data_IF_008583790891
#
_entry.id   IF_008583790891
#
_cell.length_a   1.000
_cell.length_b   1.000
_cell.length_c   1.000
_cell.angle_alpha   90.00
_cell.angle_beta   90.00
_cell.angle_gamma   90.00
#
_symmetry.space_group_name_H-M   'P 1'
#
loop_
_entity.id
_entity.type
_entity.pdbx_description
1 polymer ?
#
# COMPACT_ATOMS: atom_id res chain seq x y z
N UNK A 1 -32.12 8.48 -0.28
CA UNK A 1 -31.26 8.98 -0.15
C UNK A 1 -30.79 10.11 -0.77
N UNK A 2 -30.14 11.21 -0.70
CA UNK A 2 -29.87 12.11 -1.12
C UNK A 2 -29.31 11.62 -3.01
N UNK A 3 -29.94 12.03 -3.66
CA UNK A 3 -28.98 12.55 -5.35
C UNK A 3 -27.71 12.57 -5.05
N UNK A 4 -27.30 11.83 -6.13
CA UNK A 4 -25.56 11.71 -5.70
C UNK A 4 -25.36 12.68 -6.63
N UNK A 5 -24.43 13.87 -6.91
CA UNK A 5 -24.38 14.47 -7.43
C UNK A 5 -22.68 14.95 -7.99
N UNK A 6 -22.29 15.13 -9.30
CA UNK A 6 -21.36 15.12 -10.08
C UNK A 6 -20.70 16.22 -10.78
N UNK A 7 -19.40 16.56 -10.88
CA UNK A 7 -19.18 17.47 -12.06
C UNK A 7 -19.32 17.09 -13.36
N UNK A 8 -20.04 18.07 -13.93
CA UNK A 8 -19.85 18.15 -15.41
C UNK A 8 -19.35 19.18 -16.22
N UNK A 9 -18.96 19.83 -15.31
CA UNK A 9 -17.88 20.30 -15.82
C UNK A 9 -16.23 19.74 -16.00
N UNK A 10 -15.70 19.93 -17.10
CA UNK A 10 -14.54 18.79 -17.29
C UNK A 10 -12.93 19.33 -17.01
N UNK A 11 -13.41 21.03 -17.67
CA UNK A 11 -11.83 21.85 -16.32
C UNK A 11 -11.83 22.03 -14.72
N UNK A 12 -13.18 22.19 -14.36
CA UNK A 12 -13.12 21.72 -13.66
C UNK A 12 -12.72 20.51 -12.15
N UNK A 13 -13.45 19.54 -13.23
CA UNK A 13 -13.06 17.71 -12.55
C UNK A 13 -11.73 17.85 -13.12
N UNK A 14 -10.91 18.08 -14.00
CA UNK A 14 -9.32 17.59 -14.25
C UNK A 14 -9.22 18.67 -12.80
N UNK A 15 -8.91 20.03 -12.54
CA UNK A 15 -8.50 20.69 -12.00
C UNK A 15 -8.37 19.95 -10.36
N UNK A 16 -9.92 19.51 -9.76
CA UNK A 16 -9.89 18.92 -8.65
C UNK A 16 -9.54 17.07 -8.70
N UNK A 17 -9.20 17.05 -9.92
CA UNK A 17 -8.28 15.56 -9.34
C UNK A 17 -7.17 15.89 -9.57
N UNK A 18 -6.46 16.91 -10.59
CA UNK A 18 -5.27 17.34 -10.14
C UNK A 18 -4.79 17.49 -8.74
N UNK A 19 -5.57 18.21 -7.91
CA UNK A 19 -5.11 18.68 -6.46
C UNK A 19 -5.60 17.61 -5.91
N UNK A 20 -6.14 16.47 -5.95
CA UNK A 20 -6.38 15.53 -5.37
C UNK A 20 -5.44 14.33 -5.24
N UNK A 21 -4.93 13.98 -6.31
CA UNK A 21 -3.51 13.49 -7.05
C UNK A 21 -2.52 13.94 -5.95
N UNK A 22 -2.24 15.15 -6.02
CA UNK A 22 -0.77 16.05 -5.23
C UNK A 22 -1.51 15.94 -4.18
N UNK A 23 -2.06 16.06 -3.76
CA UNK A 23 -2.82 16.25 -1.80
C UNK A 23 -2.17 14.84 -1.57
N UNK A 24 -2.49 13.95 -2.27
CA UNK A 24 -2.78 12.06 -1.69
C UNK A 24 -0.99 11.88 -2.53
N UNK A 25 -0.59 12.16 -3.29
CA UNK A 25 0.90 12.20 -2.98
C UNK A 25 1.78 12.51 -1.62
N UNK A 26 1.38 13.71 -1.42
CA UNK A 26 1.69 14.63 0.00
C UNK A 26 1.29 14.10 1.44
N UNK A 27 0.13 13.58 0.99
CA UNK A 27 -0.51 12.21 2.14
C UNK A 27 0.39 11.32 2.63
N UNK A 28 0.73 10.32 1.28
CA UNK A 28 1.23 9.49 1.60
C UNK A 28 3.31 9.84 1.62
N UNK A 29 4.09 10.43 1.01
CA UNK A 29 4.87 11.44 1.61
C UNK A 29 5.17 11.48 3.35
N UNK A 30 4.17 12.29 3.78
CA UNK A 30 3.95 12.42 5.36
C UNK A 30 3.83 10.99 6.17
N UNK A 31 2.89 10.27 5.69
CA UNK A 31 2.89 8.82 6.50
C UNK A 31 4.26 8.31 6.42
N UNK A 32 5.04 8.13 4.96
CA UNK A 32 5.86 7.45 5.11
C UNK A 32 7.54 8.40 5.51
N UNK A 33 7.43 9.32 6.12
CA UNK A 33 8.54 10.25 6.41
C UNK A 33 9.03 9.45 7.85
N UNK A 34 8.64 9.19 9.04
CA UNK A 34 9.00 8.23 9.35
C UNK A 34 9.83 7.18 9.27
N UNK A 35 9.17 5.92 8.18
CA UNK A 35 10.30 5.38 7.49
C UNK A 35 11.21 5.83 6.65
N UNK A 36 11.90 6.89 6.15
CA UNK A 36 12.52 7.55 5.58
C UNK A 36 13.63 8.17 6.84
N UNK A 37 12.96 8.55 7.85
CA UNK A 37 13.87 8.97 9.12
C UNK A 37 14.72 8.13 9.96
N UNK A 38 14.23 6.33 9.76
CA UNK A 38 14.05 5.80 10.45
C UNK A 38 15.83 4.96 10.64
N UNK A 39 16.59 5.36 9.30
CA UNK A 39 18.23 5.01 9.59
C UNK A 39 18.91 5.89 10.13
N UNK A 40 18.35 7.20 9.69
CA UNK A 40 19.09 8.43 11.26
C UNK A 40 18.83 8.28 12.47
N UNK A 41 17.52 7.92 12.95
CA UNK A 41 16.98 7.43 14.83
C UNK A 41 17.85 6.69 14.50
N UNK A 42 18.19 5.65 13.69
CA UNK A 42 18.88 4.25 14.02
C UNK A 42 20.66 4.37 14.08
N UNK A 43 21.04 5.54 13.57
CA UNK A 43 22.12 5.86 13.41
C UNK A 43 22.98 6.87 14.33
N UNK A 44 22.20 7.73 14.75
CA UNK A 44 22.50 8.63 16.14
C UNK A 44 21.52 7.98 17.14
N UNK A 45 21.37 6.51 17.58
CA UNK A 45 21.58 5.99 18.92
C UNK A 45 20.37 6.38 19.62
N UNK A 46 19.17 7.12 18.38
CA UNK A 46 18.01 7.76 20.08
C UNK A 46 16.80 6.75 20.18
N UNK A 47 17.00 5.84 19.15
CA UNK A 47 16.08 4.19 18.98
C UNK A 47 16.38 3.62 18.01
N UNK A 48 15.93 1.85 18.95
CA UNK A 48 16.25 0.65 18.40
C UNK A 48 15.76 0.55 17.04
N UNK A 49 15.99 -0.41 15.75
CA UNK A 49 15.22 -0.83 14.83
C UNK A 49 14.27 -1.45 15.58
N UNK A 50 14.05 -2.19 16.56
CA UNK A 50 12.36 -2.81 16.88
C UNK A 50 12.08 -1.58 17.46
N UNK A 51 12.53 -0.97 18.36
CA UNK A 51 11.29 0.63 18.63
C UNK A 51 10.80 1.39 17.36
N UNK A 52 11.70 1.46 16.48
CA UNK A 52 11.45 2.21 14.87
C UNK A 52 10.40 1.22 14.53
N UNK A 53 10.14 0.10 14.35
CA UNK A 53 9.61 -0.97 14.00
C UNK A 53 8.05 -1.27 14.57
N UNK A 54 8.48 -0.57 15.98
CA UNK A 54 6.98 -0.51 16.87
C UNK A 54 6.02 0.25 16.58
N UNK A 55 6.59 1.14 16.46
CA UNK A 55 5.67 2.77 16.35
C UNK A 55 5.02 2.65 14.42
N UNK A 56 6.25 1.89 13.66
CA UNK A 56 5.39 1.48 12.46
C UNK A 56 4.51 0.55 12.40
N UNK A 57 4.20 -0.39 13.28
CA UNK A 57 3.65 -1.24 13.24
C UNK A 57 2.60 -1.53 13.76
N UNK A 58 2.68 -0.57 14.89
CA UNK A 58 1.19 0.15 15.97
C UNK A 58 0.35 0.86 14.90
N UNK A 59 1.07 1.80 14.18
CA UNK A 59 -0.12 2.78 13.13
C UNK A 59 -0.58 1.78 12.49
N UNK A 60 -0.09 0.63 11.61
CA UNK A 60 -1.08 -0.04 10.48
C UNK A 60 -1.84 -0.77 11.31
N UNK A 61 -1.35 -1.54 12.37
CA UNK A 61 -2.28 -2.37 13.07
C UNK A 61 -3.59 -1.22 13.50
N UNK A 62 -3.14 0.00 13.96
CA UNK A 62 -4.63 0.66 14.21
C UNK A 62 -5.37 1.08 12.88
N UNK A 63 -4.56 1.35 11.92
CA UNK A 63 -4.54 2.07 10.44
C UNK A 63 -5.79 1.00 9.56
N UNK A 64 -5.74 0.16 9.33
CA UNK A 64 -6.50 -1.01 8.56
C UNK A 64 -7.69 -1.65 9.12
N UNK A 65 -7.66 -2.06 10.41
CA UNK A 65 -9.17 -2.03 10.84
C UNK A 65 -9.81 -0.90 10.44
N UNK A 66 -9.47 0.39 11.04
CA UNK A 66 -10.23 1.64 10.87
C UNK A 66 -10.14 1.92 9.86
N UNK A 67 -9.46 1.79 8.21
CA UNK A 67 -9.83 1.82 7.26
C UNK A 67 -11.33 1.62 7.07
N UNK A 68 -12.35 0.00 7.64
CA UNK A 68 -13.16 -0.39 6.79
C UNK A 68 -14.48 0.83 7.96
N UNK A 69 -14.29 1.05 8.88
CA UNK A 69 -14.69 2.29 9.73
C UNK A 69 -14.81 3.81 8.55
N UNK A 70 -13.90 3.98 8.64
CA UNK A 70 -13.60 5.12 7.53
C UNK A 70 -14.24 5.17 6.05
N UNK A 71 -14.28 3.89 5.89
CA UNK A 71 -15.22 3.72 4.31
C UNK A 71 -16.56 3.97 4.53
N UNK A 72 -16.81 3.11 5.78
CA UNK A 72 -18.49 3.44 6.20
C UNK A 72 -19.06 5.43 6.49
N UNK A 73 -18.19 5.86 6.87
CA UNK A 73 -17.95 6.96 7.02
C UNK A 73 -18.12 8.20 6.12
N UNK A 74 -17.22 7.65 5.38
CA UNK A 74 -17.11 8.22 3.95
C UNK A 74 -18.25 8.18 3.25
N UNK A 75 -19.01 6.95 3.26
CA UNK A 75 -20.64 6.79 2.43
C UNK A 75 -21.84 7.87 3.22
N UNK A 76 -21.48 8.22 4.59
CA UNK A 76 -22.64 8.55 5.64
C UNK A 76 -22.74 10.52 5.24
N UNK A 77 -21.29 10.86 5.81
CA UNK A 77 -20.61 12.07 5.74
C UNK A 77 -19.98 12.63 4.50
N UNK A 78 -19.82 13.73 4.71
CA UNK A 78 -19.43 14.80 3.77
C UNK A 78 -17.55 14.38 3.46
N UNK A 79 -17.09 13.90 2.66
CA UNK A 79 -16.03 13.01 1.85
C UNK A 79 -14.79 14.19 2.39
N UNK A 80 -15.13 16.01 1.66
CA UNK A 80 -14.25 16.75 2.16
C UNK A 80 -13.87 17.05 3.82
N UNK A 81 -15.05 16.74 4.70
CA UNK A 81 -14.58 17.28 6.10
C UNK A 81 -13.68 16.18 7.18
N UNK A 82 -13.98 14.81 6.16
CA UNK A 82 -13.32 13.62 6.35
C UNK A 82 -11.57 14.05 6.11
N UNK A 83 -11.46 14.34 4.78
CA UNK A 83 -10.45 14.72 4.44
C UNK A 83 -9.57 15.89 5.14
N UNK A 84 -10.57 16.71 5.06
CA UNK A 84 -9.64 17.73 6.43
C UNK A 84 -9.19 17.29 7.56
N UNK A 85 -10.40 16.75 8.72
CA UNK A 85 -9.55 16.31 9.83
C UNK A 85 -8.30 15.39 9.60
N UNK A 86 -8.20 14.10 8.21
CA UNK A 86 -7.38 13.58 8.13
C UNK A 86 -5.91 14.88 8.02
N UNK A 87 -6.01 15.60 7.03
CA UNK A 87 -5.03 16.33 6.61
C UNK A 87 -4.53 17.08 7.93
N UNK A 88 -5.93 17.80 8.55
CA UNK A 88 -5.55 18.76 9.80
C UNK A 88 -4.62 17.56 11.01
N UNK A 89 -5.14 16.71 11.26
CA UNK A 89 -4.83 15.86 12.45
C UNK A 89 -3.62 15.17 12.30
N UNK A 90 -2.87 14.84 10.94
CA UNK A 90 -2.05 14.56 10.46
C UNK A 90 -0.81 15.66 10.46
N UNK A 91 -1.22 16.98 10.05
CA UNK A 91 -0.10 18.27 10.25
C UNK A 91 0.37 18.11 11.84
N UNK A 92 -1.02 18.20 12.55
CA UNK A 92 -0.73 18.47 14.09
C UNK A 92 0.33 17.57 14.80
N UNK A 93 0.38 15.71 14.26
CA UNK A 93 0.76 14.94 14.54
C UNK A 93 2.35 15.49 14.48
N UNK A 94 2.65 15.50 12.82
CA UNK A 94 3.97 15.37 12.50
C UNK A 94 4.44 17.08 12.90
N UNK A 95 3.80 18.20 13.44
CA UNK A 95 4.15 19.05 14.23
C UNK A 95 4.92 18.94 15.78
N UNK A 96 4.04 18.02 16.05
CA UNK A 96 4.76 17.40 17.55
C UNK A 96 5.44 16.68 17.82
N UNK A 97 5.28 15.39 16.68
CA UNK A 97 7.14 15.02 16.39
C UNK A 97 8.56 15.76 16.38
N UNK A 98 8.17 16.14 15.57
CA UNK A 98 9.60 17.56 15.49
C UNK A 98 9.69 17.95 16.52
N UNK A 99 8.57 18.88 17.67
CA UNK A 99 8.91 19.56 19.09
C UNK A 99 9.50 18.32 19.66
N UNK A 100 8.90 16.99 19.64
CA UNK A 100 9.53 16.19 20.84
C UNK A 100 10.05 14.80 20.64
N UNK A 101 10.98 14.51 20.77
CA UNK A 101 11.96 13.13 19.70
C UNK A 101 11.63 11.87 21.09
N UNK A 102 10.94 12.12 21.98
CA UNK A 102 10.78 11.46 23.14
C UNK A 102 10.04 10.24 22.56
N UNK A 103 10.69 8.32 22.95
CA UNK A 103 10.11 7.09 22.07
C UNK A 103 8.35 6.68 22.60
N UNK A 104 8.10 7.08 23.66
CA UNK A 104 6.94 7.09 23.91
C UNK A 104 5.68 8.26 23.49
N UNK A 105 6.39 9.81 22.85
CA UNK A 105 5.49 10.20 22.42
C UNK A 105 5.11 10.43 21.48
N UNK A 106 6.45 9.44 20.15
CA UNK A 106 6.19 9.22 18.78
C UNK A 106 5.17 8.10 18.61
N UNK A 107 5.33 7.25 19.39
CA UNK A 107 4.04 6.19 19.34
C UNK A 107 2.59 6.40 19.83
N UNK A 108 2.56 7.38 20.50
CA UNK A 108 1.35 7.49 21.00
C UNK A 108 0.96 8.49 19.86
N UNK A 109 1.06 9.65 19.87
CA UNK A 109 1.16 10.73 18.19
C UNK A 109 1.08 9.87 17.06
N UNK A 110 1.93 8.63 16.77
CA UNK A 110 1.89 7.99 15.40
C UNK A 110 0.56 7.18 15.46
N UNK A 111 0.32 6.68 16.69
CA UNK A 111 -0.96 6.13 16.66
C UNK A 111 -2.12 6.56 16.51
N UNK A 112 -1.96 7.62 16.98
CA UNK A 112 -3.31 8.77 16.82
C UNK A 112 -3.20 9.38 15.62
N UNK A 113 -2.17 9.83 14.64
CA UNK A 113 -1.99 10.12 13.34
C UNK A 113 -3.07 9.00 12.19
N UNK A 114 -2.72 7.59 12.85
CA UNK A 114 -3.27 6.30 12.29
C UNK A 114 -4.86 6.60 12.03
N UNK A 115 -5.60 6.97 13.46
CA UNK A 115 -6.61 6.76 13.45
C UNK A 115 -7.31 8.37 12.33
N UNK A 116 -6.32 9.20 12.57
CA UNK A 116 -7.10 10.67 11.54
C UNK A 116 -6.86 9.92 10.46
N UNK A 117 -6.04 9.64 9.87
CA UNK A 117 -5.64 8.71 8.21
C UNK A 117 -6.24 8.02 7.52
N UNK A 118 -7.00 7.34 8.86
CA UNK A 118 -7.93 6.05 8.25
C UNK A 118 -9.18 6.53 7.44
N UNK A 119 -9.44 7.42 7.29
CA UNK A 119 -10.84 7.98 6.80
C UNK A 119 -10.11 8.69 5.08
N UNK A 120 -8.59 8.66 5.31
CA UNK A 120 -8.38 9.92 4.20
C UNK A 120 -8.64 9.29 2.50
N UNK A 121 -8.30 7.94 2.54
CA UNK A 121 -8.23 6.91 1.47
C UNK A 121 -9.91 6.87 0.68
N UNK A 122 -10.42 6.18 1.50
CA UNK A 122 -12.24 6.00 1.56
C UNK A 122 -12.98 7.44 1.03
N UNK A 123 -12.43 8.65 1.50
CA UNK A 123 -13.04 9.81 1.05
C UNK A 123 -12.36 9.84 -0.05
N UNK A 124 -11.08 10.05 -0.38
CA UNK A 124 -10.93 10.55 -1.47
C UNK A 124 -11.04 9.23 -2.51
N UNK A 125 -11.47 8.31 -2.60
CA UNK A 125 -11.55 7.37 -3.52
C UNK A 125 -13.27 7.71 -3.77
N UNK A 126 -14.04 8.50 -2.91
CA UNK A 126 -15.69 8.59 -2.94
C UNK A 126 -15.69 9.66 -3.68
N UNK A 127 -14.74 10.77 -3.51
CA UNK A 127 -14.78 11.71 -4.48
C UNK A 127 -14.33 11.62 -6.21
N UNK A 128 -13.29 10.42 -6.13
CA UNK A 128 -13.01 9.89 -7.47
C UNK A 128 -13.90 9.14 -8.28
N UNK A 129 -14.28 8.58 -7.71
CA UNK A 129 -15.43 7.53 -8.70
C UNK A 129 -17.27 7.84 -8.33
N UNK A 130 -17.11 8.96 -7.99
CA UNK A 130 -18.32 9.54 -7.61
C UNK A 130 -18.73 11.22 -7.94
N UNK A 131 -17.98 11.68 -7.83
CA UNK A 131 -18.21 13.28 -7.46
C UNK A 131 -16.80 13.99 -9.06
N UNK A 132 -16.59 13.11 -9.73
CA UNK A 132 -15.57 13.45 -11.11
C UNK A 132 -16.57 13.42 -12.04
N UNK A 133 -15.89 14.16 -13.31
CA UNK A 133 -17.27 13.83 -14.44
C UNK A 133 -16.79 12.77 -14.70
N UNK A 134 -17.64 11.99 -15.38
CA UNK A 134 -18.11 10.24 -16.08
C UNK A 134 -16.19 10.04 -16.34
N UNK A 135 -15.86 10.85 -17.50
CA UNK A 135 -14.80 10.77 -18.24
C UNK A 135 -13.13 10.52 -17.64
N UNK A 136 -13.13 11.10 -16.43
CA UNK A 136 -12.19 11.53 -15.57
C UNK A 136 -12.45 10.08 -14.30
N UNK A 137 -13.44 9.94 -14.29
CA UNK A 137 -13.81 8.57 -13.01
C UNK A 137 -12.68 7.25 -13.09
N UNK A 138 -13.15 6.62 -14.27
CA UNK A 138 -12.15 5.62 -14.50
C UNK A 138 -10.52 5.97 -14.64
N UNK A 139 -10.29 6.88 -15.18
CA UNK A 139 -8.58 7.35 -15.73
C UNK A 139 -8.25 7.68 -14.07
N UNK A 140 -9.09 8.50 -13.26
CA UNK A 140 -9.11 9.16 -12.54
C UNK A 140 -8.68 7.90 -10.97
N UNK A 141 -9.23 6.59 -11.12
CA UNK A 141 -9.20 5.24 -10.20
C UNK A 141 -7.89 4.96 -10.82
N UNK A 142 -7.60 5.00 -11.73
CA UNK A 142 -5.64 4.41 -12.21
C UNK A 142 -4.95 5.35 -12.15
N UNK A 143 -4.87 6.52 -12.67
CA UNK A 143 -3.85 7.46 -11.84
C UNK A 143 -3.56 7.53 -10.56
N UNK A 144 -4.25 7.39 -9.52
CA UNK A 144 -3.97 8.11 -8.21
C UNK A 144 -3.64 6.61 -7.62
N UNK A 145 -2.97 5.74 -8.11
CA UNK A 145 -2.48 4.68 -7.47
C UNK A 145 -1.04 5.07 -7.62
N UNK A 146 -0.81 5.92 -8.69
CA UNK A 146 0.91 6.53 -9.04
C UNK A 146 1.15 7.14 -7.82
N UNK A 147 0.47 8.07 -7.50
CA UNK A 147 0.48 9.63 -6.45
C UNK A 147 1.05 8.52 -5.16
N UNK A 148 0.79 7.40 -5.02
CA UNK A 148 1.15 6.59 -3.81
C UNK A 148 2.66 6.23 -3.84
N UNK A 149 3.28 6.14 -4.97
CA UNK A 149 4.30 5.64 -5.36
C UNK A 149 5.59 6.88 -5.10
N UNK A 150 4.70 7.67 -5.67
CA UNK A 150 5.61 8.96 -6.04
C UNK A 150 5.82 9.87 -4.46
N UNK A 151 4.56 9.41 -3.78
CA UNK A 151 4.57 10.17 -2.43
C UNK A 151 5.68 9.17 -1.24
N UNK A 152 6.00 8.17 -1.56
CA UNK A 152 6.91 7.19 -0.64
C UNK A 152 8.19 7.43 -1.69
N UNK A 153 8.59 7.84 -2.71
CA UNK A 153 9.94 8.68 -3.07
C UNK A 153 10.53 9.49 -2.83
N UNK A 154 9.30 10.36 -2.42
CA UNK A 154 9.54 11.75 -1.90
C UNK A 154 9.83 11.84 -0.47
N UNK A 155 9.36 10.68 0.36
CA UNK A 155 9.59 10.78 1.54
C UNK A 155 11.15 10.12 1.61
N UNK A 156 11.60 9.58 1.18
CA UNK A 156 13.09 8.99 0.96
C UNK A 156 13.67 9.92 0.66
N UNK A 157 13.99 10.74 -0.38
CA UNK A 157 14.23 11.97 -1.29
C UNK A 157 14.42 12.78 0.18
N UNK A 158 13.36 13.14 0.30
CA UNK A 158 13.20 14.11 1.62
C UNK A 158 14.50 14.27 2.86
N UNK A 159 14.12 12.52 3.14
CA UNK A 159 15.27 12.33 4.19
C UNK A 159 15.88 12.23 3.69
N UNK A 160 16.58 11.68 2.63
CA UNK A 160 18.47 12.02 2.18
C UNK A 160 18.40 13.67 2.15
N UNK A 161 17.45 14.47 1.71
CA UNK A 161 17.90 16.10 1.82
C UNK A 161 17.88 16.60 3.03
N UNK A 162 17.12 16.35 3.88
CA UNK A 162 17.53 16.53 5.12
C UNK A 162 18.70 16.57 6.08
N UNK A 163 19.41 17.53 6.20
CA UNK A 163 20.54 17.75 7.52
C UNK A 163 20.31 17.15 8.97
N UNK A 164 18.67 17.33 9.13
CA UNK A 164 18.38 16.96 10.60
C UNK A 164 17.13 16.39 9.82
N UNK A 165 17.14 14.74 10.37
CA UNK A 165 15.89 14.31 10.02
C UNK A 165 14.37 14.64 10.72
N UNK A 166 14.32 15.28 11.47
CA UNK A 166 13.15 16.17 12.62
C UNK A 166 12.90 17.38 11.71
N UNK A 167 13.10 17.91 10.74
CA UNK A 167 12.87 18.80 9.70
C UNK A 167 12.48 17.96 8.93
N UNK A 168 12.30 16.81 7.87
CA UNK A 168 11.18 16.23 7.65
C UNK A 168 10.18 16.11 7.93
N UNK A 169 9.59 15.87 9.38
CA UNK A 169 8.26 16.29 10.37
C UNK A 169 7.51 17.54 9.92
N UNK A 170 8.82 18.60 10.18
CA UNK A 170 8.13 19.79 10.30
C UNK A 170 7.68 20.27 8.67
N UNK A 171 8.60 19.54 7.46
CA UNK A 171 8.09 20.16 6.38
C UNK A 171 6.83 19.28 5.54
N UNK A 172 6.69 18.22 6.30
CA UNK A 172 5.18 17.46 6.82
C UNK A 172 4.34 17.71 7.03
N UNK A 173 4.57 18.93 8.08
CA UNK A 173 3.20 19.09 8.84
C UNK A 173 2.83 20.57 7.67
N UNK A 174 3.61 21.45 7.60
CA UNK A 174 3.67 22.65 6.91
C UNK A 174 2.72 21.98 5.70
N UNK A 175 3.37 21.17 4.89
CA UNK A 175 2.36 20.43 3.53
C UNK A 175 1.30 19.90 3.94
N UNK A 176 1.05 19.55 5.07
CA UNK A 176 -0.31 18.91 5.10
C UNK A 176 -1.36 19.87 5.60
N UNK A 177 -0.85 21.28 6.16
CA UNK A 177 -1.67 22.15 6.66
C UNK A 177 -1.81 22.93 5.05
N UNK A 178 -1.06 23.57 4.13
CA UNK A 178 -1.01 23.96 3.26
C UNK A 178 -2.27 22.85 2.10
N UNK A 179 -2.37 21.87 2.03
CA UNK A 179 -3.28 20.84 1.47
C UNK A 179 -4.39 21.26 1.97
N UNK A 180 -4.54 21.15 3.43
CA UNK A 180 -5.74 21.37 4.20
C UNK A 180 -6.34 22.95 3.99
N UNK A 181 -5.87 23.61 3.93
CA UNK A 181 -6.01 25.37 3.34
C UNK A 181 -6.80 25.12 1.77
N UNK A 182 -6.17 24.84 1.31
CA UNK A 182 -6.37 24.29 -0.12
C UNK A 182 -7.53 24.27 -0.44
N UNK A 183 -7.61 22.58 0.22
CA UNK A 183 -9.31 21.72 0.27
C UNK A 183 -10.43 22.33 0.83
N UNK A 184 -10.45 23.12 1.54
CA UNK A 184 -11.36 24.41 2.30
C UNK A 184 -11.24 25.02 1.81
N UNK A 185 -11.00 25.68 0.55
CA UNK A 185 -11.19 26.67 -0.71
C UNK A 185 -11.68 25.97 -2.20
N UNK A 186 -10.78 25.09 -2.76
CA UNK A 186 -11.49 23.98 -3.74
C UNK A 186 -12.20 23.62 -3.92
N UNK A 187 -13.07 22.55 -2.96
CA UNK A 187 -13.71 21.96 -2.47
C UNK A 187 -14.87 22.38 -2.88
N UNK A 188 -15.06 23.57 -1.46
CA UNK A 188 -16.97 24.01 -1.72
C UNK A 188 -16.91 24.63 -3.91
N UNK A 189 -16.18 25.14 -4.14
CA UNK A 189 -16.09 25.56 -5.55
C UNK A 189 -16.52 24.63 -6.39
N UNK A 190 -16.26 23.30 -6.45
CA UNK A 190 -16.19 22.54 -7.35
C UNK A 190 -17.38 22.27 -6.81
N UNK A 191 -18.06 21.90 -5.38
CA UNK A 191 -19.25 21.64 -5.07
C UNK A 191 -20.21 22.44 -5.54
N UNK A 192 -20.44 24.01 -5.77
CA UNK A 192 -21.49 24.99 -6.11
C UNK A 192 -21.75 24.14 -7.56
N UNK A 193 -20.97 23.92 -8.16
CA UNK A 193 -20.92 23.40 -10.19
C UNK A 193 -21.10 21.65 -9.85
N UNK A 194 -21.08 21.33 -8.97
CA UNK A 194 -21.71 19.81 -9.11
C UNK A 194 -23.39 19.70 -9.34
N UNK A 195 -23.60 18.72 -10.60
CA UNK A 195 -24.93 18.74 -10.69
C UNK A 195 -25.90 17.07 -10.56
N UNK A 196 -26.72 17.16 -9.92
CA UNK A 196 -27.48 15.79 -9.79
C UNK A 196 -26.96 14.65 -10.75
N UNK A 197 -26.88 13.64 -10.17
CA UNK A 197 -26.38 12.15 -10.86
C UNK A 197 -28.11 11.63 -11.64
N UNK A 198 -28.51 12.06 -12.99
CA UNK A 198 -29.61 11.65 -13.32
C UNK A 198 -29.10 10.17 -13.91
N UNK A 199 -28.22 9.94 -13.86
CA UNK A 199 -27.72 8.45 -14.69
C UNK A 199 -27.52 7.01 -13.71
N UNK A 200 -27.76 7.52 -12.70
CA UNK A 200 -28.45 6.27 -11.28
C UNK A 200 -26.99 6.03 -10.65
N UNK A 201 -26.85 5.14 -9.92
CA UNK A 201 -25.44 4.19 -10.53
C UNK A 201 -25.25 3.67 -11.50
N UNK A 202 -24.04 4.03 -12.05
CA UNK A 202 -23.68 3.01 -13.42
C UNK A 202 -24.64 2.02 -13.26
N UNK A 203 -25.61 1.37 -14.47
CA UNK A 203 -25.69 0.24 -14.44
C UNK A 203 -24.71 -0.76 -15.50
N UNK A 204 -23.31 -0.20 -15.36
CA UNK A 204 -22.39 -0.76 -15.09
C UNK A 204 -21.79 -1.64 -14.58
N UNK A 205 -22.08 -2.57 -14.64
CA UNK A 205 -21.61 -4.05 -14.09
C UNK A 205 -22.82 -5.13 -13.56
N UNK A 206 -23.87 -4.85 -13.08
CA UNK A 206 -25.48 -5.06 -13.38
C UNK A 206 -25.76 -5.91 -14.63
N UNK A 207 -24.92 -6.51 -15.71
CA UNK A 207 -25.56 -7.69 -16.79
C UNK A 207 -25.75 -8.32 -15.32
N UNK A 208 -27.45 -8.55 -16.01
CA UNK A 208 -28.08 -9.67 -15.15
C UNK A 208 -27.64 -11.15 -15.93
N UNK A 209 -26.39 -11.56 -15.00
CA UNK A 209 -26.06 -12.97 -14.93
C UNK A 209 -26.69 -13.88 -14.54
N UNK A 210 -27.29 -14.81 -15.09
CA UNK A 210 -28.15 -15.62 -15.00
C UNK A 210 -27.18 -16.36 -14.33
N UNK A 211 -27.20 -16.64 -12.42
CA UNK A 211 -26.64 -17.92 -11.74
C UNK A 211 -27.19 -18.85 -12.11
N UNK A 212 -26.49 -20.01 -12.41
CA UNK A 212 -26.83 -21.29 -12.69
C UNK A 212 -27.32 -21.50 -11.29
N UNK A 213 -28.82 -22.23 -11.27
CA UNK A 213 -29.82 -22.54 -10.15
C UNK A 213 -28.97 -23.27 -9.11
N UNK A 214 -28.45 -24.22 -10.08
CA UNK A 214 -27.37 -25.13 -8.96
C UNK A 214 -25.94 -24.67 -8.14
N UNK A 215 -25.61 -23.81 -8.00
CA UNK A 215 -24.12 -23.23 -7.59
C UNK A 215 -24.38 -22.44 -6.35
N UNK A 216 -23.36 -22.66 -5.15
CA UNK A 216 -23.55 -22.10 -4.16
C UNK A 216 -22.60 -20.98 -3.92
N UNK A 217 -23.63 -20.03 -4.01
CA UNK A 217 -22.41 -18.63 -4.23
C UNK A 217 -22.18 -17.74 -2.79
N UNK A 218 -22.83 -18.72 -1.55
CA UNK A 218 -22.69 -18.37 0.16
C UNK A 218 -20.57 -18.01 -0.42
N UNK A 219 -20.65 -16.66 0.32
CA UNK A 219 -19.29 -16.52 0.49
C UNK A 219 -18.37 -17.15 1.12
N UNK A 220 -18.66 -18.06 2.14
CA UNK A 220 -17.89 -18.90 2.81
C UNK A 220 -17.58 -20.15 2.01
N UNK A 221 -18.34 -20.77 1.32
CA UNK A 221 -18.19 -21.70 0.27
C UNK A 221 -17.77 -21.53 -0.71
N UNK A 222 -17.73 -20.61 -1.52
CA UNK A 222 -16.63 -20.22 -2.58
C UNK A 222 -15.71 -19.68 -2.08
N UNK A 223 -15.55 -19.06 -1.21
CA UNK A 223 -13.77 -19.08 -0.45
C UNK A 223 -12.82 -19.46 -0.27
N UNK A 224 -13.92 -20.88 0.28
CA UNK A 224 -13.42 -22.53 0.93
C UNK A 224 -12.55 -23.29 -0.41
N UNK A 225 -13.78 -23.23 -1.36
CA UNK A 225 -13.24 -23.73 -2.52
C UNK A 225 -12.47 -23.69 -3.39
N UNK A 226 -12.29 -22.24 -3.67
CA UNK A 226 -11.11 -21.08 -4.52
C UNK A 226 -9.80 -21.55 -3.88
N UNK A 227 -9.47 -21.45 -2.21
CA UNK A 227 -8.87 -22.10 -1.45
C UNK A 227 -7.63 -20.42 -1.19
N UNK A 228 -9.07 -19.10 -1.01
CA UNK A 228 -8.62 -17.89 -1.14
C UNK A 228 -7.65 -18.24 0.33
N UNK A 229 -8.71 -18.70 1.45
CA UNK A 229 -7.72 -18.81 2.95
C UNK A 229 -6.65 -19.56 3.27
N UNK A 230 -6.70 -20.35 2.27
CA UNK A 230 -4.70 -21.34 1.72
C UNK A 230 -4.04 -19.65 1.16
N UNK A 231 -4.38 -18.92 0.21
CA UNK A 231 -3.68 -17.97 -0.07
C UNK A 231 -3.43 -16.82 0.78
N UNK A 232 -4.49 -16.31 1.90
CA UNK A 232 -4.34 -15.52 2.77
C UNK A 232 -2.95 -15.57 3.52
N UNK A 233 -2.22 -16.20 3.68
CA UNK A 233 -0.79 -16.37 4.40
C UNK A 233 0.10 -15.71 3.22
N UNK A 234 0.05 -16.78 2.05
CA UNK A 234 1.10 -15.84 0.42
C UNK A 234 0.91 -14.54 0.79
N UNK A 235 -0.46 -13.77 0.71
CA UNK A 235 -0.67 -12.38 0.82
C UNK A 235 -0.16 -11.70 1.69
N UNK A 236 0.33 -12.15 3.45
CA UNK A 236 0.67 -11.85 4.10
C UNK A 236 2.05 -11.62 3.93
N UNK A 237 2.69 -12.80 3.52
CA UNK A 237 4.04 -13.09 2.87
C UNK A 237 4.16 -12.16 1.64
N UNK A 238 3.62 -11.71 0.71
CA UNK A 238 4.07 -10.25 -0.12
C UNK A 238 4.09 -8.60 0.34
N UNK A 239 3.37 -9.12 1.23
CA UNK A 239 2.45 -7.63 2.31
C UNK A 239 4.35 -7.38 2.97
N UNK A 240 5.02 -8.62 3.53
CA UNK A 240 6.18 -8.54 4.69
C UNK A 240 7.08 -8.61 3.57
N UNK A 241 7.14 -8.67 2.54
CA UNK A 241 7.75 -8.70 1.59
C UNK A 241 8.31 -7.10 1.01
N UNK A 242 7.03 -6.68 0.71
CA UNK A 242 6.99 -5.40 -0.22
C UNK A 242 6.95 -4.19 0.73
N UNK A 243 6.72 -4.16 1.29
CA UNK A 243 6.68 -3.34 2.34
C UNK A 243 7.74 -2.76 3.24
N UNK A 244 7.99 -4.35 3.35
CA UNK A 244 9.27 -4.76 4.80
C UNK A 244 10.31 -4.20 4.02
N UNK A 245 11.48 -4.58 3.23
CA UNK A 245 11.61 -4.07 2.34
C UNK A 245 12.23 -2.80 1.96
N UNK A 246 10.98 -2.15 1.16
CA UNK A 246 11.22 -0.31 1.28
C UNK A 246 11.45 0.51 1.99
N UNK A 247 10.46 -0.18 3.69
CA UNK A 247 11.25 0.71 4.57
C UNK A 247 12.54 0.24 5.30
N UNK A 248 13.25 -0.87 5.52
CA UNK A 248 14.15 -1.30 5.91
C UNK A 248 15.33 -1.28 5.18
N UNK A 249 15.31 -1.14 3.94
CA UNK A 249 16.82 -1.17 2.88
C UNK A 249 17.50 -0.32 3.08
N UNK A 250 17.18 1.08 3.90
CA UNK A 250 18.29 2.12 4.15
C UNK A 250 19.00 1.81 5.04
N UNK A 251 18.33 0.97 6.10
CA UNK A 251 19.03 1.09 7.86
C UNK A 251 20.32 -0.44 7.26
N UNK A 252 19.65 -1.67 6.46
CA UNK A 252 19.65 -2.62 6.25
C UNK A 252 21.38 -2.45 5.34
N UNK A 253 21.11 -1.61 4.70
CA UNK A 253 22.70 -1.57 3.69
C UNK A 253 23.66 -0.26 5.04
N UNK A 254 23.19 0.48 5.10
CA UNK A 254 23.71 1.10 6.50
C UNK A 254 24.66 0.60 7.06
N UNK A 255 23.59 -0.45 8.04
CA UNK A 255 24.57 -1.74 9.06
C UNK A 255 25.41 -2.63 8.00
N UNK A 256 24.84 -2.85 6.88
CA UNK A 256 26.06 -3.68 6.53
C UNK A 256 27.47 -3.88 5.32
N UNK A 257 27.10 -2.19 4.89
CA UNK A 257 28.40 -1.55 4.20
C UNK A 257 28.59 -0.72 4.74
N UNK A 258 30.01 -0.72 5.66
CA UNK A 258 30.70 1.00 5.66
C UNK A 258 30.87 2.07 5.04
N UNK A 259 30.40 1.90 3.51
CA UNK A 259 30.42 3.02 3.01
C UNK A 259 29.28 3.67 2.56
N UNK A 260 28.16 3.00 3.17
CA UNK A 260 26.52 3.64 3.12
C UNK A 260 26.15 4.34 4.15
N UNK A 261 25.92 5.80 4.09
CA UNK A 261 25.49 6.16 5.37
C UNK A 261 23.37 6.48 4.77
N UNK A 262 23.35 7.43 6.06
CA UNK A 262 21.31 7.18 6.00
C UNK A 262 21.10 8.01 5.02
N UNK A 263 21.84 9.05 4.56
CA UNK A 263 21.99 9.96 3.34
C UNK A 263 21.99 8.30 2.11
N UNK A 264 23.10 7.93 1.67
CA UNK A 264 22.77 7.31 0.17
C UNK A 264 21.70 5.99 0.79
N UNK A 265 21.65 5.32 1.81
CA UNK A 265 21.23 4.79 1.79
C UNK A 265 19.37 4.74 1.11
N UNK A 266 18.98 6.44 1.75
CA UNK A 266 17.24 6.24 1.19
C UNK A 266 17.67 6.72 -0.45
N UNK A 267 18.37 7.20 -0.88
CA UNK A 267 19.26 7.73 -2.27
C UNK A 267 18.83 6.18 -3.05
N UNK A 268 19.27 5.05 -2.50
CA UNK A 268 19.25 3.60 -3.10
C UNK A 268 17.91 3.56 -3.04
N UNK A 269 17.23 3.58 -2.04
CA UNK A 269 16.03 3.00 -1.69
C UNK A 269 15.28 3.75 -2.70
N UNK A 270 15.30 4.83 -3.40
CA UNK A 270 14.19 5.14 -4.20
C UNK A 270 14.09 4.12 -5.65
N UNK A 271 15.48 3.55 -6.31
CA UNK A 271 15.38 3.22 -6.99
C UNK A 271 14.96 1.67 -6.74
N UNK A 272 15.21 0.71 -5.26
CA UNK A 272 14.74 0.30 -5.00
C UNK A 272 12.71 0.35 -5.20
N UNK A 273 12.17 0.91 -4.27
CA UNK A 273 10.51 1.77 -4.81
C UNK A 273 10.46 1.49 -6.06
N UNK A 274 11.21 2.15 -6.77
CA UNK A 274 10.92 2.43 -8.63
C UNK A 274 11.21 0.73 -9.53
N UNK A 275 11.92 -0.30 -9.24
CA UNK A 275 11.71 -1.05 -9.47
C UNK A 275 10.41 -1.63 -9.30
N UNK A 276 9.68 -1.67 -8.45
CA UNK A 276 8.44 -1.85 -8.54
C UNK A 276 7.10 -1.63 -9.29
N UNK A 277 7.39 -0.64 -10.33
CA UNK A 277 6.80 0.02 -11.33
C UNK A 277 6.98 -1.25 -12.27
N UNK A 278 8.18 -1.79 -12.54
CA UNK A 278 8.97 -2.25 -13.89
C UNK A 278 8.35 -3.75 -13.57
N UNK A 279 8.11 -4.40 -12.38
CA UNK A 279 7.91 -5.42 -12.03
C UNK A 279 6.17 -5.34 -12.26
N UNK A 280 5.40 -4.51 -11.95
CA UNK A 280 3.95 -4.66 -12.29
C UNK A 280 3.71 -4.53 -13.91
N UNK A 281 4.75 -3.66 -14.67
CA UNK A 281 4.39 -3.47 -16.27
C UNK A 281 4.74 -4.90 -16.69
N UNK A 282 6.06 -5.80 -16.41
CA UNK A 282 6.12 -6.79 -17.01
C UNK A 282 4.91 -7.59 -16.93
N UNK A 283 4.74 -7.63 -15.48
CA UNK A 283 2.98 -9.06 -15.37
C UNK A 283 1.87 -8.12 -16.19
N UNK A 284 1.55 -7.17 -16.59
CA UNK A 284 0.73 -6.37 -17.24
C UNK A 284 0.79 -6.84 -18.60
N UNK A 285 2.13 -7.28 -18.93
CA UNK A 285 1.99 -7.42 -20.52
C UNK A 285 2.39 -9.33 -20.88
N UNK A 286 2.81 -9.69 -19.80
CA UNK A 286 2.69 -11.57 -19.41
C UNK A 286 1.31 -11.59 -19.86
N UNK A 287 0.70 -11.14 -18.62
CA UNK A 287 -0.91 -11.25 -18.77
C UNK A 287 -1.77 -11.02 -19.43
N UNK A 288 -3.00 -11.80 -19.92
CA UNK A 288 -3.02 -13.19 -20.34
C UNK A 288 -2.60 -14.11 -21.29
N UNK A 289 -1.99 -13.15 -22.20
CA UNK A 289 -1.27 -13.24 -23.40
C UNK A 289 -0.79 -14.64 -22.96
N UNK A 290 0.25 -14.85 -22.40
CA UNK A 290 1.55 -15.90 -21.69
C UNK A 290 0.52 -16.94 -20.64
N UNK A 291 0.39 -15.81 -20.00
CA UNK A 291 -0.04 -16.80 -18.20
C UNK A 291 -1.58 -16.43 -18.57
N UNK A 292 -2.21 -16.83 -18.25
CA UNK A 292 -3.88 -17.07 -17.96
C UNK A 292 -4.45 -17.13 -17.04
N UNK A 293 -3.54 -18.00 -15.88
CA UNK A 293 -4.28 -18.50 -14.33
C UNK A 293 -3.43 -17.83 -13.17
N UNK A 294 -4.23 -17.42 -12.71
CA UNK A 294 -3.48 -15.79 -11.68
C UNK A 294 -2.82 -16.49 -10.47
N UNK A 295 -3.08 -17.43 -10.07
CA UNK A 295 -2.49 -18.17 -9.35
C UNK A 295 -1.33 -19.33 -9.55
N UNK A 296 -1.23 -19.67 -10.79
CA UNK A 296 -0.10 -20.08 -11.93
C UNK A 296 1.10 -19.04 -11.68
N UNK A 297 0.17 -18.17 -11.94
CA UNK A 297 1.18 -16.51 -12.13
C UNK A 297 2.25 -16.20 -11.47
N UNK A 298 1.31 -16.28 -9.59
CA UNK A 298 1.63 -15.81 -8.34
C UNK A 298 3.03 -16.98 -8.40
N UNK A 299 2.63 -18.54 -8.48
CA UNK A 299 3.44 -19.55 -8.22
C UNK A 299 4.94 -19.20 -8.75
N UNK A 300 4.53 -18.85 -10.31
CA UNK A 300 5.71 -18.35 -11.06
C UNK A 300 6.67 -17.44 -10.25
N UNK A 301 6.29 -16.28 -9.98
CA UNK A 301 6.78 -15.51 -9.47
C UNK A 301 7.74 -15.79 -7.96
N UNK A 302 7.02 -16.09 -7.02
CA UNK A 302 7.20 -16.76 -5.71
C UNK A 302 8.67 -17.82 -5.77
N UNK A 303 8.22 -18.49 -6.68
CA UNK A 303 9.41 -19.88 -7.50
C UNK A 303 10.71 -19.01 -7.52
N UNK A 304 10.37 -17.90 -8.60
CA UNK A 304 11.88 -17.03 -8.96
C UNK A 304 12.14 -16.40 -7.58
N UNK A 305 11.68 -15.61 -6.46
CA UNK A 305 11.64 -15.21 -5.61
C UNK A 305 12.74 -16.06 -4.52
N UNK A 306 12.64 -17.34 -4.29
CA UNK A 306 13.57 -18.54 -3.69
C UNK A 306 14.84 -17.70 -3.84
N UNK A 307 15.56 -17.76 -5.17
CA UNK A 307 16.82 -18.08 -5.43
C UNK A 307 17.24 -16.36 -5.04
N UNK A 308 16.57 -15.70 -5.51
CA UNK A 308 16.87 -14.38 -5.23
C UNK A 308 16.65 -13.78 -3.81
N UNK A 309 15.61 -14.03 -3.11
CA UNK A 309 15.77 -13.79 -1.46
C UNK A 309 17.13 -14.12 -1.17
N UNK A 310 17.24 -15.73 -1.29
CA UNK A 310 18.45 -16.77 -1.01
C UNK A 310 19.50 -15.85 -1.13
N UNK A 311 19.86 -15.35 -2.43
CA UNK A 311 21.31 -14.39 -2.27
C UNK A 311 21.33 -13.11 -1.29
N UNK A 312 20.05 -12.73 -1.04
CA UNK A 312 20.34 -11.63 0.13
C UNK A 312 21.02 -11.64 1.23
N UNK A 313 20.99 -13.35 1.58
CA UNK A 313 22.14 -14.23 2.96
C UNK A 313 23.22 -13.76 2.51
N UNK A 314 24.15 -13.04 1.48
CA UNK A 314 25.28 -12.68 0.75
C UNK A 314 25.35 -11.15 1.55
N UNK A 315 24.28 -10.46 2.21
CA UNK A 315 24.41 -9.51 2.93
C UNK A 315 25.75 -8.93 3.59
N UNK A 316 26.84 -7.54 3.13
CA UNK A 316 28.07 -7.84 3.41
C UNK A 316 28.65 -8.49 2.98
N UNK A 317 28.80 -9.38 2.07
CA UNK A 317 29.81 -10.36 1.66
C UNK A 317 29.78 -9.85 0.06
N UNK A 318 28.46 -9.90 -0.37
CA UNK A 318 28.25 -9.15 -2.09
C UNK A 318 28.62 -7.68 -1.93
N UNK A 319 29.34 -7.18 -2.88
CA UNK A 319 29.77 -5.38 -3.23
C UNK A 319 28.09 -4.85 -3.19
N UNK A 320 27.84 -3.84 -2.98
CA UNK A 320 26.89 -2.96 -2.36
C UNK A 320 25.89 -2.66 -4.03
N UNK A 321 26.60 -2.80 -5.25
CA UNK A 321 25.83 -2.68 -6.17
C UNK A 321 25.15 -4.07 -7.06
N UNK A 322 25.58 -5.48 -6.62
CA UNK A 322 24.67 -6.78 -6.83
C UNK A 322 23.53 -6.62 -5.75
N UNK A 323 24.20 -6.24 -4.18
CA UNK A 323 22.80 -6.36 -3.44
C UNK A 323 21.61 -5.35 -3.76
N UNK A 324 21.47 -4.24 -4.19
CA UNK A 324 21.02 -2.94 -4.64
C UNK A 324 19.81 -3.58 -5.66
N UNK A 325 20.59 -4.32 -6.99
CA UNK A 325 19.86 -5.08 -8.09
C UNK A 325 18.85 -5.66 -7.43
N UNK A 326 19.86 -6.96 -6.64
CA UNK A 326 18.59 -8.03 -5.78
C UNK A 326 18.09 -7.60 -5.17
N UNK A 327 17.83 -6.17 -4.15
CA UNK A 327 16.83 -5.91 -3.59
C UNK A 327 15.40 -5.47 -4.71
N UNK A 328 15.97 -4.88 -5.41
CA UNK A 328 15.10 -3.93 -6.41
C UNK A 328 14.71 -5.05 -7.55
N UNK A 329 15.04 -6.37 -7.70
CA UNK A 329 14.22 -7.60 -8.05
C UNK A 329 13.42 -8.06 -6.90
N UNK A 330 13.50 -8.33 -6.13
CA UNK A 330 12.78 -8.98 -5.17
C UNK A 330 11.40 -7.74 -5.06
N UNK A 331 11.44 -6.45 -5.20
CA UNK A 331 10.90 -5.52 -5.38
C UNK A 331 9.85 -5.40 -6.35
N UNK A 332 10.25 -5.67 -7.90
CA UNK A 332 9.94 -5.57 -8.90
C UNK A 332 9.02 -7.19 -9.23
N UNK A 333 9.21 -8.36 -8.47
CA UNK A 333 8.83 -9.37 -8.36
C UNK A 333 7.51 -9.38 -7.27
N UNK A 334 7.45 -8.84 -6.55
CA UNK A 334 6.97 -8.59 -5.21
C UNK A 334 5.77 -7.83 -5.38
N UNK A 335 5.72 -6.31 -6.50
CA UNK A 335 4.48 -6.05 -7.25
C UNK A 335 4.04 -6.35 -8.02
N UNK A 336 5.01 -7.08 -8.78
CA UNK A 336 4.57 -7.76 -10.24
C UNK A 336 3.32 -8.89 -9.59
N UNK A 337 3.72 -9.65 -8.81
CA UNK A 337 2.50 -10.16 -8.35
C UNK A 337 1.65 -9.99 -7.43
N UNK A 338 1.35 -8.71 -6.72
CA UNK A 338 -0.07 -7.79 -6.47
C UNK A 338 -0.79 -7.56 -8.07
N UNK A 339 -0.79 -7.49 -8.66
CA UNK A 339 -1.62 -7.43 -10.30
C UNK A 339 -2.08 -8.83 -10.24
N UNK A 340 -1.32 -10.12 -9.96
CA UNK A 340 -2.23 -11.32 -10.09
C UNK A 340 -2.96 -11.65 -8.76
N UNK A 341 -3.34 -10.82 -7.67
CA UNK A 341 -3.72 -10.89 -6.56
C UNK A 341 -4.94 -9.97 -6.67
N UNK A 342 -5.13 -9.26 -7.66
CA UNK A 342 -6.04 -7.94 -8.39
C UNK A 342 -6.85 -8.64 -9.35
N UNK A 343 -6.31 -9.52 -10.22
CA UNK A 343 -6.55 -10.16 -11.07
C UNK A 343 -7.56 -11.24 -11.01
N UNK A 344 -6.92 -12.28 -9.79
CA UNK A 344 -7.60 -13.08 -9.17
C UNK A 344 -8.88 -12.82 -7.97
N UNK A 345 -8.99 -11.09 -7.97
CA UNK A 345 -10.14 -10.42 -7.05
C UNK A 345 -11.39 -9.93 -8.25
N UNK A 346 -10.46 -9.55 -9.69
CA UNK A 346 -11.75 -8.72 -10.47
C UNK A 346 -12.47 -10.05 -11.30
N UNK A 347 -12.08 -11.98 -10.60
CA UNK A 347 -12.64 -12.67 -11.12
C UNK A 347 -14.14 -13.00 -10.55
N UNK A 348 -14.23 -12.48 -9.12
CA UNK A 348 -15.23 -12.88 -8.10
C UNK A 348 -16.31 -11.28 -8.37
N UNK A 349 -16.23 -10.54 -9.54
CA UNK A 349 -17.24 -9.54 -9.72
C UNK A 349 -18.27 -9.97 -10.41
N UNK A 350 -17.95 -11.11 -11.13
CA UNK A 350 -19.33 -11.60 -12.08
C UNK A 350 -20.44 -12.17 -11.20
N UNK A 351 -20.10 -12.42 -9.09
CA UNK A 351 -20.88 -12.96 -8.38
C UNK A 351 -20.74 -11.83 -7.23
N UNK A 352 -20.62 -10.23 -7.39
CA UNK A 352 -20.71 -8.98 -6.95
C UNK A 352 -19.85 -9.76 -5.20
N UNK A 353 -18.78 -10.87 -5.86
CA UNK A 353 -17.80 -10.75 -4.49
C UNK A 353 -16.44 -9.97 -4.38
N UNK A 354 -16.24 -9.60 -5.42
CA UNK A 354 -15.01 -8.96 -5.69
C UNK A 354 -14.16 -7.82 -4.27
N UNK A 355 -15.32 -7.21 -3.97
CA UNK A 355 -14.92 -5.68 -2.87
C UNK A 355 -14.71 -6.77 -1.33
N UNK A 356 -15.60 -8.00 -1.56
CA UNK A 356 -15.36 -9.06 0.15
C UNK A 356 -14.18 -9.81 -0.37
N UNK A 357 -13.57 -9.86 -1.29
CA UNK A 357 -12.47 -10.50 -1.51
C UNK A 357 -11.35 -9.73 -1.53
N UNK A 358 -11.10 -8.29 -2.28
CA UNK A 358 -10.47 -7.65 -1.95
C UNK A 358 -10.43 -7.11 -0.43
N UNK A 359 -11.29 -6.97 0.38
CA UNK A 359 -10.76 -6.46 1.82
C UNK A 359 -10.33 -7.79 2.36
N UNK A 360 -9.85 -8.95 2.04
CA UNK A 360 -9.89 -10.14 2.48
C UNK A 360 -8.60 -10.07 2.10
N UNK A 361 -7.92 -9.69 1.17
CA UNK A 361 -6.35 -9.61 0.58
C UNK A 361 -5.45 -8.42 1.00
N UNK A 362 -6.63 -7.13 0.94
CA UNK A 362 -6.04 -6.02 1.58
C UNK A 362 -5.44 -6.39 3.24
N UNK A 363 -6.37 -6.81 3.93
CA UNK A 363 -6.52 -7.27 5.24
C UNK A 363 -5.45 -7.83 5.49
N UNK A 364 -5.07 -9.14 4.60
CA UNK A 364 -3.89 -9.75 5.09
C UNK A 364 -2.60 -9.26 4.46
N UNK A 365 -2.02 -8.07 3.60
CA UNK A 365 -1.27 -7.63 3.04
C UNK A 365 -1.06 -6.61 4.27
N UNK A 366 -1.71 -6.01 5.21
CA UNK A 366 -1.54 -5.11 6.03
C UNK A 366 -1.19 -5.78 7.22
N UNK A 367 -1.56 -7.30 7.83
CA UNK A 367 -0.83 -7.88 8.67
C UNK A 367 0.65 -8.20 8.53
N UNK A 368 0.94 -8.45 7.31
CA UNK A 368 2.17 -8.55 6.70
C UNK A 368 3.10 -7.82 7.13
N UNK A 369 2.54 -6.39 6.89
CA UNK A 369 3.09 -4.95 7.00
C UNK A 369 3.65 -4.79 8.71
N UNK A 370 2.47 -5.38 9.59
CA UNK A 370 2.67 -5.08 11.14
C UNK A 370 3.65 -5.75 11.36
N UNK A 371 3.81 -7.15 10.99
CA UNK A 371 4.48 -8.56 11.18
C UNK A 371 6.30 -7.88 11.08
N UNK A 372 6.54 -7.99 9.86
CA UNK A 372 7.16 -7.05 9.29
C UNK A 372 8.17 -6.15 10.07
N UNK A 373 7.30 -4.55 9.89
CA UNK A 373 7.76 -3.52 11.30
C UNK A 373 8.49 -3.68 12.46
N UNK A 374 7.61 -4.95 13.00
CA UNK A 374 8.43 -5.17 14.21
C UNK A 374 8.87 -6.36 14.92
N UNK A 375 8.22 -7.26 14.04
CA UNK A 375 9.25 -9.03 14.28
C UNK A 375 10.75 -8.66 13.49
N UNK A 376 10.08 -8.48 12.16
CA UNK A 376 11.51 -8.70 11.40
C UNK A 376 12.67 -7.81 11.79
N UNK A 377 12.04 -6.63 12.52
CA UNK A 377 12.82 -5.30 13.16
C UNK A 377 13.65 -6.35 14.12
N UNK A 378 13.27 -6.63 15.14
CA UNK A 378 13.19 -7.56 16.70
C UNK A 378 14.37 -8.56 16.05
N UNK A 379 13.82 -9.43 14.88
CA UNK A 379 14.94 -10.58 14.80
C UNK A 379 16.09 -9.94 14.27
N UNK A 380 16.14 -8.73 13.53
CA UNK A 380 17.59 -7.74 13.41
C UNK A 380 18.37 -7.17 14.10
N UNK A 381 17.71 -7.32 15.70
CA UNK A 381 18.10 -6.11 16.53
C UNK A 381 18.72 -7.65 17.35
N UNK A 382 18.11 -8.53 17.66
CA UNK A 382 18.33 -9.39 18.17
C UNK A 382 19.59 -10.58 17.73
N UNK A 383 19.43 -10.66 16.18
CA UNK A 383 20.66 -12.04 15.54
C UNK A 383 20.98 -11.46 14.14
N UNK A 384 20.74 -10.15 14.34
CA UNK A 384 21.08 -9.77 12.41
C UNK A 384 20.78 -9.78 11.47
N UNK A 385 21.04 -8.51 10.42
CA UNK A 385 20.36 -9.05 9.25
C UNK A 385 20.55 -10.28 8.83
N UNK A 386 20.74 -11.23 8.64
CA UNK A 386 21.30 -12.57 8.06
C UNK A 386 19.68 -13.36 8.43
N UNK A 387 19.78 -13.49 9.84
CA UNK A 387 18.70 -13.91 10.39
C UNK A 387 17.30 -13.37 10.27
N UNK A 388 16.89 -12.78 10.56
CA UNK A 388 15.71 -11.19 9.50
C UNK A 388 15.74 -11.90 7.90
N UNK A 389 16.38 -11.95 7.09
CA UNK A 389 16.52 -12.52 5.62
C UNK A 389 16.04 -13.75 5.85
N UNK A 390 16.85 -14.68 6.55
CA UNK A 390 16.45 -15.90 6.33
C UNK A 390 15.02 -16.18 6.77
N UNK A 391 14.35 -15.21 7.64
CA UNK A 391 12.66 -15.48 8.27
C UNK A 391 11.90 -15.16 6.50
N UNK A 392 12.57 -14.15 5.77
CA UNK A 392 11.95 -13.94 4.34
C UNK A 392 11.79 -14.76 3.16
N UNK A 393 13.41 -15.38 3.50
CA UNK A 393 13.60 -16.67 2.64
C UNK A 393 12.14 -18.07 2.90
N UNK A 394 12.27 -18.27 4.27
CA UNK A 394 11.27 -19.38 4.91
C UNK A 394 9.96 -18.71 4.77
N UNK A 395 9.39 -17.78 4.40
CA UNK A 395 8.17 -17.46 3.99
C UNK A 395 8.13 -17.40 2.89
N UNK A 396 8.99 -17.18 1.82
CA UNK A 396 8.78 -17.39 0.22
C UNK A 396 8.44 -18.85 0.13
N UNK A 397 9.48 -19.82 0.48
CA UNK A 397 9.64 -21.27 0.43
C UNK A 397 8.12 -21.70 1.16
N UNK A 398 7.66 -21.24 2.03
CA UNK A 398 6.27 -21.58 2.74
C UNK A 398 4.81 -21.47 1.62
N UNK A 399 5.15 -20.06 1.30
CA UNK A 399 4.27 -19.32 -0.08
C UNK A 399 4.12 -19.99 -1.20
N UNK A 400 5.25 -21.05 -1.67
CA UNK A 400 5.55 -21.69 -2.75
C UNK A 400 4.35 -23.09 -2.29
N UNK A 401 4.63 -23.23 -1.30
CA UNK A 401 3.96 -24.54 -1.12
C UNK A 401 2.16 -24.57 -1.10
N UNK A 402 2.25 -23.67 -0.39
CA UNK A 402 0.88 -23.21 -0.18
C UNK A 402 0.50 -22.76 -2.11
N UNK A 403 0.89 -22.35 -2.53
CA UNK A 403 0.10 -21.97 -3.82
C UNK A 403 0.38 -23.32 -4.63
N UNK A 404 0.95 -23.84 -4.16
CA UNK A 404 1.28 -25.69 -4.97
C UNK A 404 -0.34 -26.11 -4.55
N UNK A 405 -0.49 -26.06 -3.91
CA UNK A 405 -1.76 -26.38 -3.13
C UNK A 405 -3.01 -25.71 -3.35
N UNK A 406 -3.03 -25.05 -4.10
CA UNK A 406 -4.07 -23.48 -4.59
C UNK A 406 -4.67 -24.11 -5.67
N UNK A 407 -3.57 -23.90 -6.62
CA UNK A 407 -3.67 -24.76 -7.78
C UNK A 407 -4.48 -25.03 -8.37
N UNK A 408 -4.45 -26.49 -8.12
CA UNK A 408 -5.77 -27.97 -8.40
C UNK A 408 -7.10 -27.02 -7.98
N UNK A 409 -6.89 -26.70 -6.63
CA UNK A 409 -8.60 -26.20 -6.25
C UNK A 409 -8.89 -24.61 -6.99
N UNK A 410 -8.34 -23.68 -7.49
CA UNK A 410 -8.71 -22.86 -8.48
C UNK A 410 -9.15 -23.20 -9.57
N UNK A 411 -7.96 -23.79 -10.19
CA UNK A 411 -8.59 -24.64 -11.47
C UNK A 411 -9.89 -25.12 -11.94
N UNK A 412 -10.19 -25.89 -10.83
CA UNK A 412 -11.40 -26.88 -10.18
C UNK A 412 -12.57 -25.71 -10.50
N UNK A 413 -12.52 -24.86 -9.24
CA UNK A 413 -13.10 -23.39 -8.80
C UNK A 413 -13.77 -23.00 -10.22
N UNK A 414 -12.57 -22.31 -11.41
CA UNK A 414 -13.30 -21.40 -12.44
C UNK A 414 -13.50 -22.50 -13.60
N UNK A 415 -13.48 -23.65 -13.10
CA UNK A 415 -14.35 -24.38 -14.39
C UNK A 415 -15.30 -24.74 -13.90
N UNK A 416 -15.86 -24.89 -12.82
CA UNK A 416 -17.03 -25.16 -12.03
C UNK A 416 -17.94 -23.94 -11.93
N UNK A 417 -17.47 -22.59 -12.03
CA UNK A 417 -18.00 -21.31 -11.74
C UNK A 417 -17.80 -20.76 -12.86
N UNK A 418 -17.48 -20.81 -13.78
CA UNK A 418 -17.21 -20.69 -15.45
C UNK A 418 -16.54 -18.69 -15.25
N UNK A 419 -15.44 -19.02 -14.34
CA UNK A 419 -14.73 -18.03 -14.28
C UNK A 419 -13.51 -17.22 -15.60
#
# INVERSE_FOLDING_TARGET
MPMKKHLNDQKMSLFLFIYIWIMYAIVYWTKNCFSGAMASIVAEGIMTKSQTGLITAVFYLVYAPLQVVGGKLADRWRPDLLILIGLIGSGIANFIIYLNQNYYLMLIVWTLNSVVQSALWPSIFKIISSELAHEHRIRGVYYITFASTFGLCFAFISAALMSKWQNNFLLSSILLFIMAIIMAIVYPIAARRMVPDETGPAKALHEDFEHPEDLDTRSFTMFKKCGLFILLPVVIARGLLGLGIKNMAPTLLMESYASVSPVVGNFLNIFIILSGIVGMYFVKRIYPKRINDEVKGLGLIFTILIPVVALTLLVGKLPLSPMVIILCLIIALTEGSGLFTQYYTVKFAKYGKNGEVAGYINMAAAFGIVIQSYGVAKIADMWGWIAALAVFLALVIISVVLIIIVIPKWKKFTREYHM
#
